data_IF_536875958094
#
_entry.id   IF_536875958094
#
_cell.length_a   1.000
_cell.length_b   1.000
_cell.length_c   1.000
_cell.angle_alpha   90.00
_cell.angle_beta   90.00
_cell.angle_gamma   90.00
#
_symmetry.space_group_name_H-M   'P 1'
#
loop_
_entity.id
_entity.type
_entity.pdbx_description
1 polymer ?
#
# COMPACT_ATOMS: atom_id res chain seq x y z
N UNK A 1 8.93 -4.46 16.95
CA UNK A 1 8.42 -5.33 16.39
C UNK A 1 7.69 -4.91 15.29
N UNK A 2 7.29 -5.26 14.13
CA UNK A 2 6.28 -4.66 13.43
C UNK A 2 4.59 -4.77 14.08
N UNK A 3 3.84 -3.63 13.62
CA UNK A 3 2.27 -3.95 14.06
C UNK A 3 1.73 -5.39 13.40
N UNK A 4 0.41 -5.93 14.14
CA UNK A 4 -0.17 -7.32 13.04
C UNK A 4 -0.40 -6.66 12.00
N UNK A 5 -1.29 -4.79 11.98
CA UNK A 5 -1.37 -4.42 10.34
C UNK A 5 -0.30 -4.56 9.63
N UNK A 6 0.85 -4.21 9.95
CA UNK A 6 1.84 -4.13 8.95
C UNK A 6 2.41 -5.83 8.40
N UNK A 7 2.30 -6.88 9.46
CA UNK A 7 2.14 -7.98 9.11
C UNK A 7 1.33 -8.32 7.65
N UNK A 8 -0.07 -7.96 7.84
CA UNK A 8 -1.00 -8.08 7.09
C UNK A 8 -0.86 -7.86 5.45
N UNK A 9 -0.57 -6.45 5.98
CA UNK A 9 0.25 -5.82 4.67
C UNK A 9 1.03 -6.26 3.74
N UNK A 10 2.34 -6.84 4.82
CA UNK A 10 3.10 -7.52 3.99
C UNK A 10 2.76 -8.68 3.51
N UNK A 11 1.90 -9.72 4.09
CA UNK A 11 1.26 -11.01 3.17
C UNK A 11 0.09 -10.61 1.87
N UNK A 12 -0.36 -9.17 2.11
CA UNK A 12 -1.36 -9.31 1.12
C UNK A 12 -0.21 -8.88 -0.45
N UNK A 13 0.92 -8.31 -0.20
CA UNK A 13 1.98 -7.76 -1.00
C UNK A 13 2.32 -8.71 -1.92
N UNK A 14 3.10 -9.87 -0.63
CA UNK A 14 3.56 -11.63 -0.90
C UNK A 14 2.83 -12.07 -1.97
N UNK A 15 1.15 -11.92 -1.93
CA UNK A 15 0.47 -12.92 -2.55
C UNK A 15 -0.11 -12.17 -3.54
N UNK A 16 0.05 -10.92 -3.98
CA UNK A 16 -0.77 -9.88 -4.74
C UNK A 16 -2.36 -9.90 -4.60
N UNK A 17 -2.58 -9.76 -2.84
CA UNK A 17 -3.97 -9.87 -2.68
C UNK A 17 -4.06 -8.06 -2.50
N UNK A 18 -5.72 -8.47 -2.80
CA UNK A 18 -6.32 -6.42 -2.42
C UNK A 18 -6.66 -6.46 -0.97
N UNK A 19 -6.18 -5.16 -0.69
CA UNK A 19 -6.56 -4.90 0.79
C UNK A 19 -8.06 -4.13 1.24
N UNK A 20 -9.01 -4.55 1.49
CA UNK A 20 -9.79 -3.50 2.36
C UNK A 20 -9.25 -3.21 3.95
N UNK A 21 -9.85 -2.05 3.93
CA UNK A 21 -9.73 -1.52 5.27
C UNK A 21 -10.16 0.24 5.34
N UNK A 22 -11.08 0.23 6.86
CA UNK A 22 -11.37 1.97 7.21
C UNK A 22 -10.18 2.77 7.11
N UNK A 23 -9.96 3.95 6.66
CA UNK A 23 -9.12 4.95 7.05
C UNK A 23 -9.78 6.16 7.55
N UNK A 24 -9.70 6.90 8.23
CA UNK A 24 -9.84 8.21 9.04
C UNK A 24 -11.63 8.18 8.31
N UNK A 25 -12.11 7.38 9.08
CA UNK A 25 -13.54 7.11 8.44
C UNK A 25 -14.28 6.99 7.27
N UNK A 26 -13.25 6.17 6.15
CA UNK A 26 -13.84 5.89 4.67
C UNK A 26 -13.25 4.49 4.63
N UNK A 27 -13.99 3.33 4.34
CA UNK A 27 -13.73 2.41 3.77
C UNK A 27 -12.74 2.54 2.47
N UNK A 28 -11.55 1.84 2.10
CA UNK A 28 -10.45 1.51 1.28
C UNK A 28 -10.72 0.69 0.75
N UNK A 29 -10.75 0.60 -1.34
CA UNK A 29 -10.28 -0.49 -1.13
C UNK A 29 -9.36 -0.66 -2.22
N UNK A 30 -7.60 -1.32 -1.70
CA UNK A 30 -6.10 -0.78 -2.15
C UNK A 30 -5.57 -2.03 -2.85
N UNK A 31 -4.47 -1.99 -3.51
CA UNK A 31 -3.39 -2.82 -3.40
C UNK A 31 -2.09 -2.30 -2.86
N UNK A 32 -1.36 -2.76 -1.97
CA UNK A 32 -0.27 -2.36 -1.37
C UNK A 32 1.05 -2.53 -2.52
N UNK A 33 1.58 -1.59 -2.40
CA UNK A 33 3.07 -1.06 -3.51
C UNK A 33 4.40 -1.16 -3.16
N UNK A 34 4.14 -0.52 -1.82
CA UNK A 34 5.75 -0.28 -1.06
C UNK A 34 5.39 0.27 0.15
N UNK A 35 5.77 -1.14 0.83
CA UNK A 35 5.65 -0.88 2.46
C UNK A 35 7.34 -0.75 3.24
N UNK A 36 7.20 0.09 4.28
CA UNK A 36 8.71 0.34 4.93
C UNK A 36 7.93 1.76 5.93
N UNK A 37 9.23 2.72 6.21
CA UNK A 37 8.72 3.67 7.36
C UNK A 37 9.54 4.91 6.76
N UNK A 38 9.02 6.07 7.35
CA UNK A 38 9.39 7.15 7.56
C UNK A 38 9.47 7.71 8.61
N UNK A 39 11.03 8.34 9.15
CA UNK A 39 11.00 8.52 10.52
C UNK A 39 10.49 7.97 11.59
N UNK A 40 10.55 6.22 11.50
CA UNK A 40 9.79 5.68 12.38
C UNK A 40 9.05 5.24 12.55
N UNK A 41 7.49 5.65 11.50
CA UNK A 41 6.57 4.83 11.37
C UNK A 41 6.23 4.27 10.13
N UNK A 42 5.80 2.89 10.73
CA UNK A 42 5.29 2.49 9.45
C UNK A 42 4.24 3.01 8.66
N UNK A 43 4.56 3.14 7.52
CA UNK A 43 4.08 3.73 6.10
C UNK A 43 3.84 2.86 4.97
N UNK A 44 2.41 2.94 4.23
CA UNK A 44 2.18 1.96 3.05
C UNK A 44 1.78 3.17 1.94
N UNK A 45 2.54 2.90 0.75
CA UNK A 45 1.84 3.21 -0.48
C UNK A 45 1.54 2.38 -1.08
N UNK A 46 0.31 3.06 -1.99
CA UNK A 46 -0.59 1.58 -2.40
C UNK A 46 -2.02 2.47 -3.38
N UNK A 47 -1.98 1.57 -4.01
CA UNK A 47 -3.10 2.37 -5.10
C UNK A 47 -4.59 1.95 -5.10
N UNK A 48 -4.94 2.60 -5.00
CA UNK A 48 -6.36 3.16 -4.34
C UNK A 48 -7.23 2.78 -5.33
N UNK A 49 -8.07 2.00 -5.83
CA UNK A 49 -8.83 1.51 -7.46
C UNK A 49 -10.58 1.61 -6.66
N UNK A 50 -11.29 1.54 -5.46
CA UNK A 50 -12.16 1.74 -4.93
C UNK A 50 -12.54 2.43 -3.90
N UNK A 51 -13.83 2.09 -3.39
CA UNK A 51 -14.06 2.89 -1.75
C UNK A 51 -14.30 4.65 -2.05
N UNK A 52 -13.96 4.93 -0.48
CA UNK A 52 -14.31 6.33 -0.49
C UNK A 52 -13.15 7.00 -0.43
N UNK A 53 -13.46 8.34 -0.51
CA UNK A 53 -12.53 8.83 0.46
C UNK A 53 -13.40 10.68 0.33
N UNK A 54 -12.71 11.39 1.20
CA UNK A 54 -13.18 13.01 1.65
C UNK A 54 -14.16 13.47 0.25
N UNK A 55 -12.83 13.78 -0.68
CA UNK A 55 -13.02 13.92 -1.61
C UNK A 55 -13.33 13.22 -3.24
N UNK A 56 -14.07 11.80 -2.60
CA UNK A 56 -13.95 10.99 -4.02
C UNK A 56 -12.92 10.87 -4.47
N UNK A 57 -13.23 9.67 -5.03
CA UNK A 57 -12.05 8.65 -5.86
C UNK A 57 -12.13 9.33 -7.17
N UNK A 58 -11.13 9.38 -8.55
CA UNK A 58 -10.81 9.86 -9.49
C UNK A 58 -11.33 8.51 -10.10
N UNK A 59 -12.10 8.38 -11.40
CA UNK A 59 -12.25 7.57 -12.41
C UNK A 59 -10.72 6.57 -12.63
N UNK A 60 -10.50 5.60 -12.45
CA UNK A 60 -9.16 4.77 -12.65
C UNK A 60 -8.47 4.98 -11.03
N UNK A 61 -8.80 4.90 -10.34
CA UNK A 61 -8.17 5.17 -8.65
C UNK A 61 -6.88 5.90 -8.98
N UNK A 62 -5.94 6.00 -7.65
CA UNK A 62 -5.21 6.74 -6.94
C UNK A 62 -3.93 6.21 -6.30
N UNK A 63 -3.08 6.88 -6.51
CA UNK A 63 -1.89 6.90 -5.47
C UNK A 63 -2.20 7.36 -4.11
N UNK A 64 -2.07 6.40 -2.78
CA UNK A 64 -2.52 6.93 -1.39
C UNK A 64 -1.28 6.41 -0.68
N UNK A 65 -0.79 7.47 0.26
CA UNK A 65 -0.08 7.26 1.07
C UNK A 65 -0.95 6.88 2.14
N UNK A 66 -0.63 5.76 3.12
CA UNK A 66 -1.27 5.49 4.16
C UNK A 66 -0.47 5.64 5.59
N UNK A 67 -0.69 5.77 6.97
CA UNK A 67 -0.38 5.93 8.27
C UNK A 67 -0.76 4.41 8.45
N UNK A 68 0.21 3.09 8.76
CA UNK A 68 -0.26 1.84 9.20
C UNK A 68 -1.04 2.18 10.50
N UNK A 69 -0.94 2.96 11.49
CA UNK A 69 -1.55 3.15 12.49
C UNK A 69 -2.99 3.49 12.40
N UNK A 70 -3.05 4.25 11.61
CA UNK A 70 -4.79 4.56 11.27
C UNK A 70 -5.64 4.04 10.29
N UNK A 71 -5.13 2.60 10.48
CA UNK A 71 -5.73 1.83 9.59
C UNK A 71 -6.21 0.82 10.38
N UNK A 72 -7.51 0.37 10.24
CA UNK A 72 -8.69 -0.32 10.89
C UNK A 72 -9.14 -0.99 10.14
N UNK A 73 -10.05 -2.77 10.67
CA UNK A 73 -10.52 -3.34 9.73
C UNK A 73 -10.01 -3.84 8.84
N UNK A 74 -8.74 -3.84 8.77
CA UNK A 74 -8.15 -4.56 7.46
C UNK A 74 -8.35 -5.98 6.86
N UNK A 75 -8.56 -5.99 6.31
CA UNK A 75 -8.94 -7.62 5.58
C UNK A 75 -8.47 -7.88 4.58
N UNK A 76 -7.72 -9.35 3.97
CA UNK A 76 -7.46 -9.40 2.82
C UNK A 76 -8.53 -10.24 1.88
N UNK A 77 -8.62 -9.66 0.42
CA UNK A 77 -9.48 -9.92 -0.47
C UNK A 77 -8.68 -10.41 -1.75
N UNK A 78 -9.25 -11.85 -2.21
CA UNK A 78 -8.60 -11.97 -3.49
C UNK A 78 -9.29 -11.22 -4.67
N UNK A 79 -8.70 -10.85 -5.38
CA UNK A 79 -9.20 -10.13 -7.17
C UNK A 79 -7.88 -9.71 -7.96
N UNK A 80 -8.60 -9.00 -8.94
CA UNK A 80 -7.67 -8.60 -9.57
C UNK A 80 -6.47 -7.42 -8.89
N UNK A 81 -4.91 -7.40 -9.25
CA UNK A 81 -4.19 -6.78 -8.42
C UNK A 81 -4.16 -5.46 -9.59
N UNK A 82 -4.25 -4.27 -8.84
CA UNK A 82 -4.44 -2.84 -9.25
C UNK A 82 -3.26 -2.18 -9.23
N UNK A 83 -2.02 -1.78 -10.43
CA UNK A 83 -1.39 -0.52 -10.20
C UNK A 83 -1.59 0.01 -11.01
N UNK A 84 -1.12 1.42 -10.86
CA UNK A 84 -0.91 2.85 -11.68
C UNK A 84 -0.26 2.53 -12.94
N UNK A 85 0.25 2.91 -13.38
CA UNK A 85 0.88 3.21 -14.95
C UNK A 85 2.28 4.08 -14.65
N UNK A 86 2.30 4.74 -13.75
CA UNK A 86 3.69 5.84 -13.11
C UNK A 86 3.69 5.61 -11.77
N UNK A 87 4.61 4.75 -11.66
CA UNK A 87 5.45 4.79 -10.40
C UNK A 87 6.94 5.54 -10.43
N UNK A 88 7.51 6.32 -10.96
CA UNK A 88 8.94 6.90 -11.72
C UNK A 88 8.55 7.66 -10.87
N UNK A 89 7.85 8.30 -10.20
CA UNK A 89 8.27 9.66 -9.15
C UNK A 89 9.27 9.31 -7.93
N UNK A 90 9.79 9.99 -7.52
CA UNK A 90 10.74 9.85 -6.12
C UNK A 90 9.31 10.13 -5.08
N UNK A 91 9.32 9.28 -4.18
CA UNK A 91 8.26 9.03 -3.24
C UNK A 91 8.72 9.71 -1.99
N UNK A 92 7.90 10.81 -1.24
CA UNK A 92 8.39 11.03 0.24
C UNK A 92 7.48 10.00 0.99
N UNK A 93 7.12 9.25 0.71
CA UNK A 93 5.98 8.75 1.03
C UNK A 93 6.79 7.27 2.18
N UNK A 94 7.58 6.66 1.92
CA UNK A 94 8.14 5.77 2.34
C UNK A 94 9.49 6.25 2.24
N UNK A 95 10.15 6.20 3.09
CA UNK A 95 11.73 6.83 3.00
C UNK A 95 12.32 5.48 2.98
N UNK A 96 12.43 4.45 4.34
CA UNK A 96 13.03 3.72 4.38
C UNK A 96 12.29 2.56 3.76
N UNK A 97 12.40 1.92 2.97
CA UNK A 97 11.86 0.94 2.07
C UNK A 97 12.11 -0.74 2.86
N UNK A 98 11.29 -1.29 2.99
CA UNK A 98 11.06 -2.69 3.52
C UNK A 98 11.08 -3.70 1.87
N UNK A 99 10.03 -3.32 1.66
CA UNK A 99 9.21 -4.60 0.73
C UNK A 99 8.57 -3.48 -0.49
N UNK A 100 9.16 -3.74 -2.14
CA UNK A 100 8.43 -2.77 -3.02
C UNK A 100 8.16 -3.84 -4.00
N UNK A 101 6.86 -4.13 -4.48
CA UNK A 101 6.16 -5.42 -5.43
C UNK A 101 6.18 -4.44 -6.72
N UNK A 102 6.40 -2.96 -7.18
CA UNK A 102 6.32 -2.83 -8.57
C UNK A 102 7.36 -3.04 -9.38
N UNK A 103 7.21 -3.66 -10.25
CA UNK A 103 8.37 -4.11 -11.42
C UNK A 103 9.31 -3.49 -12.03
N UNK A 104 8.27 -1.89 -12.44
CA UNK A 104 9.23 -0.79 -12.56
C UNK A 104 9.98 0.32 -11.30
N UNK A 105 10.47 -0.64 -10.47
CA UNK A 105 10.57 0.40 -9.16
C UNK A 105 12.20 0.57 -9.47
N UNK A 106 12.40 2.00 -9.67
CA UNK A 106 13.91 2.64 -9.49
C UNK A 106 14.50 2.41 -8.07
N UNK A 107 13.89 1.72 -7.22
CA UNK A 107 14.47 1.80 -5.90
C UNK A 107 15.29 0.30 -5.92
N UNK A 108 16.38 0.34 -5.18
CA UNK A 108 16.34 -1.34 -4.31
C UNK A 108 16.37 -1.74 -3.05
N UNK A 109 14.90 -2.01 -3.12
CA UNK A 109 14.58 -2.99 -1.59
C UNK A 109 15.51 -3.48 -1.06
N UNK A 110 15.25 -3.73 0.36
CA UNK A 110 15.97 -4.65 1.36
C UNK A 110 15.61 -6.09 1.23
N UNK A 111 14.41 -5.82 0.43
CA UNK A 111 13.77 -7.59 0.33
C UNK A 111 13.03 -7.61 -1.12
N UNK A 112 13.40 -8.39 -1.99
CA UNK A 112 12.30 -8.86 -3.27
C UNK A 112 11.80 -9.73 -3.37
N UNK A 113 10.86 -9.60 -3.52
CA UNK A 113 9.83 -10.85 -3.95
C UNK A 113 10.30 -11.92 -4.36
N UNK A 114 10.47 -13.64 -4.00
CA UNK A 114 10.75 -14.31 -4.99
C UNK A 114 10.19 -14.44 -6.27
N UNK A 115 10.38 -14.59 -7.19
CA UNK A 115 10.33 -14.78 -8.30
C UNK A 115 9.47 -16.26 -8.72
#
# INVERSE_FOLDING_TARGET
MPSPTYDLIMQAMMRRQQLLCMYRGHARAVCPIILGHTAGRERVLAFQFAGGASSGLPRGGQWKCFDVAEMSEVELREGRWHSGRSHSQPQYCVADVDLDVNPDSPYDPKRKPRR
#
